data_IF_877056834927
#
_entry.id   IF_877056834927
#
_cell.length_a   1.000
_cell.length_b   1.000
_cell.length_c   1.000
_cell.angle_alpha   90.00
_cell.angle_beta   90.00
_cell.angle_gamma   90.00
#
_symmetry.space_group_name_H-M   'P 1'
#
loop_
_entity.id
_entity.type
_entity.pdbx_description
1 polymer ?
#
# COMPACT_ATOMS: atom_id res chain seq x y z
N UNK A 1 -24.93 -21.22 18.74
CA UNK A 1 -24.96 -19.71 19.49
C UNK A 1 -23.83 -19.30 18.27
N UNK A 2 -24.50 -18.28 17.24
CA UNK A 2 -23.30 -18.09 16.18
C UNK A 2 -22.62 -16.37 16.19
N UNK A 3 -22.08 -16.51 16.78
CA UNK A 3 -21.33 -14.92 17.10
C UNK A 3 -21.02 -14.09 15.83
N UNK A 4 -22.06 -13.20 16.14
CA UNK A 4 -22.02 -11.97 14.81
C UNK A 4 -20.97 -11.34 15.40
N UNK A 5 -19.29 -11.08 14.64
CA UNK A 5 -18.09 -10.39 14.93
C UNK A 5 -18.87 -9.53 13.97
N UNK A 6 -18.35 -7.90 13.85
CA UNK A 6 -18.28 -6.78 12.92
C UNK A 6 -17.35 -6.66 12.46
N UNK A 7 -17.10 -6.17 11.46
CA UNK A 7 -15.65 -5.37 11.00
C UNK A 7 -14.79 -4.61 12.28
N UNK A 8 -15.57 -3.70 13.34
CA UNK A 8 -14.89 -3.15 14.00
C UNK A 8 -14.24 -4.45 15.08
N UNK A 9 -15.15 -5.47 15.30
CA UNK A 9 -14.63 -6.82 16.23
C UNK A 9 -13.17 -7.24 15.63
N UNK A 10 -13.59 -7.40 14.75
CA UNK A 10 -12.36 -8.17 13.96
C UNK A 10 -11.28 -7.51 13.76
N UNK A 11 -11.13 -6.25 13.71
CA UNK A 11 -9.88 -5.16 13.56
C UNK A 11 -9.60 -5.05 14.64
N UNK A 12 -9.74 -4.97 15.73
CA UNK A 12 -10.30 -5.11 17.27
C UNK A 12 -9.67 -6.37 17.82
N UNK A 13 -9.69 -7.22 17.49
CA UNK A 13 -9.08 -8.46 17.41
C UNK A 13 -7.28 -9.32 17.02
N UNK A 14 -7.66 -8.38 16.04
CA UNK A 14 -6.67 -8.35 15.26
C UNK A 14 -5.49 -7.46 15.51
N UNK A 15 -5.58 -6.92 16.39
CA UNK A 15 -4.88 -5.55 16.82
C UNK A 15 -4.04 -5.89 17.95
N UNK A 16 -4.94 -6.91 18.84
CA UNK A 16 -4.79 -7.66 19.72
C UNK A 16 -4.07 -8.66 19.64
N UNK A 17 -4.12 -9.27 18.58
CA UNK A 17 -3.03 -10.45 18.46
C UNK A 17 -1.85 -10.16 17.72
N UNK A 18 -1.78 -8.70 17.16
CA UNK A 18 -0.13 -8.34 16.62
C UNK A 18 0.56 -7.74 17.93
N UNK A 19 -0.14 -7.54 19.16
CA UNK A 19 0.47 -7.01 20.42
C UNK A 19 1.12 -8.33 21.00
N UNK A 20 0.23 -9.32 20.64
CA UNK A 20 1.11 -10.62 21.43
C UNK A 20 3.00 -11.00 20.90
N UNK A 21 3.08 -10.09 19.99
CA UNK A 21 4.86 -10.72 19.55
C UNK A 21 5.90 -9.54 20.28
N UNK A 22 4.91 -8.36 20.92
CA UNK A 22 5.70 -7.50 21.63
C UNK A 22 6.07 -8.19 23.05
N UNK A 23 4.97 -8.77 23.50
CA UNK A 23 4.61 -9.74 24.73
C UNK A 23 5.79 -10.61 25.02
N UNK A 24 6.56 -11.33 24.04
CA UNK A 24 7.45 -12.68 24.32
C UNK A 24 6.78 -13.69 23.82
N UNK A 25 5.56 -13.66 23.41
CA UNK A 25 4.46 -14.59 23.18
C UNK A 25 5.22 -15.84 21.96
N UNK A 26 5.31 -17.00 22.26
CA UNK A 26 6.61 -17.28 21.28
C UNK A 26 5.99 -17.97 20.08
N UNK A 27 6.05 -17.59 18.96
CA UNK A 27 5.71 -18.05 17.52
C UNK A 27 4.89 -18.61 17.37
N UNK A 28 4.72 -20.37 18.11
CA UNK A 28 3.78 -20.77 17.55
C UNK A 28 2.51 -20.86 18.20
N UNK A 29 2.23 -19.74 19.12
CA UNK A 29 0.77 -18.90 20.02
C UNK A 29 0.46 -17.74 19.15
N UNK A 30 0.91 -17.42 18.77
CA UNK A 30 0.43 -16.83 17.45
C UNK A 30 -0.09 -17.57 16.49
N UNK A 31 -1.28 -16.57 15.64
CA UNK A 31 -2.07 -17.07 14.55
C UNK A 31 -0.89 -16.78 13.51
N UNK A 32 0.23 -17.61 13.02
CA UNK A 32 0.98 -17.68 12.06
C UNK A 32 -0.12 -17.75 10.67
N UNK A 33 -0.55 -16.58 10.13
CA UNK A 33 -1.47 -16.47 8.97
C UNK A 33 -0.81 -17.23 7.80
N UNK A 34 -0.09 -17.84 7.68
CA UNK A 34 1.01 -17.98 6.39
C UNK A 34 1.31 -19.71 6.25
N UNK A 35 1.42 -20.46 7.83
CA UNK A 35 1.92 -21.61 7.97
C UNK A 35 0.84 -22.59 6.99
N UNK A 36 1.45 -23.39 6.09
CA UNK A 36 1.19 -24.21 5.42
C UNK A 36 0.99 -24.05 4.00
N UNK A 37 1.03 -22.28 3.53
CA UNK A 37 0.36 -21.65 2.37
C UNK A 37 1.67 -22.18 1.78
N UNK A 38 1.42 -22.32 0.02
CA UNK A 38 2.65 -22.49 -0.75
C UNK A 38 1.82 -21.05 -1.76
N UNK A 39 3.58 -20.04 -2.25
CA UNK A 39 3.82 -19.01 -2.85
C UNK A 39 3.31 -19.88 -4.09
N UNK A 40 2.24 -19.32 -4.71
CA UNK A 40 1.57 -19.03 -6.32
C UNK A 40 2.22 -18.17 -6.83
N UNK A 41 3.39 -18.73 -7.91
CA UNK A 41 3.73 -17.89 -8.70
C UNK A 41 3.19 -17.15 -10.07
N UNK A 42 3.17 -15.79 -10.24
CA UNK A 42 2.09 -15.36 -11.45
C UNK A 42 3.19 -15.73 -13.23
N UNK A 43 2.20 -16.47 -13.49
CA UNK A 43 2.70 -17.30 -14.80
C UNK A 43 2.08 -16.88 -16.21
N UNK A 44 1.32 -15.48 -16.01
CA UNK A 44 0.77 -14.83 -17.08
C UNK A 44 1.57 -13.74 -17.58
N UNK A 45 2.48 -13.17 -17.56
CA UNK A 45 3.34 -12.37 -17.43
C UNK A 45 4.83 -13.19 -18.46
N UNK A 46 5.30 -12.06 -19.47
CA UNK A 46 6.67 -12.56 -19.94
C UNK A 46 7.46 -12.32 -19.27
N UNK A 47 8.74 -13.22 -19.35
CA UNK A 47 10.28 -13.00 -18.79
C UNK A 47 11.41 -12.70 -19.91
N UNK A 48 11.91 -11.55 -20.45
CA UNK A 48 11.65 -10.16 -19.03
C UNK A 48 10.44 -9.60 -19.82
N UNK A 49 9.74 -9.39 -18.01
CA UNK A 49 8.90 -8.05 -18.34
C UNK A 49 9.23 -7.15 -18.39
N UNK A 50 8.96 -5.98 -19.91
CA UNK A 50 9.48 -4.66 -19.90
C UNK A 50 8.10 -3.63 -19.63
N UNK A 51 8.10 -3.22 -18.75
CA UNK A 51 7.03 -1.90 -18.42
C UNK A 51 7.93 -0.74 -19.24
N UNK A 52 6.90 0.10 -20.22
CA UNK A 52 7.42 1.21 -20.90
C UNK A 52 6.87 2.60 -19.78
N UNK A 53 7.57 3.84 -19.56
CA UNK A 53 7.36 4.22 -18.37
C UNK A 53 7.15 5.22 -19.61
N UNK A 54 5.56 5.80 -19.61
CA UNK A 54 5.27 7.28 -20.33
C UNK A 54 5.65 8.59 -19.39
N UNK A 55 5.49 10.11 -19.60
CA UNK A 55 5.61 11.03 -18.65
C UNK A 55 4.17 10.80 -17.79
N UNK A 56 3.14 10.56 -18.46
CA UNK A 56 1.99 10.04 -17.73
C UNK A 56 1.40 9.09 -16.77
N UNK A 57 1.91 8.03 -17.87
CA UNK A 57 1.71 6.71 -16.35
C UNK A 57 2.92 6.06 -16.40
N UNK A 58 3.00 5.97 -15.27
CA UNK A 58 4.31 4.65 -14.84
C UNK A 58 3.44 3.40 -14.11
N UNK A 59 3.65 2.28 -14.77
CA UNK A 59 3.12 1.14 -14.03
C UNK A 59 4.03 0.15 -13.41
N UNK A 60 4.21 -0.37 -12.78
CA UNK A 60 5.07 -1.27 -11.77
C UNK A 60 4.99 -2.41 -11.48
N UNK A 61 6.00 -3.47 -11.48
CA UNK A 61 6.07 -4.65 -11.40
C UNK A 61 5.57 -5.01 -9.90
N UNK A 62 4.63 -5.05 -9.63
CA UNK A 62 4.22 -5.99 -8.08
C UNK A 62 4.60 -6.89 -7.35
N UNK A 63 5.30 -7.68 -8.07
CA UNK A 63 6.45 -9.01 -8.01
C UNK A 63 7.43 -8.72 -7.64
N UNK A 64 8.09 -7.30 -7.60
CA UNK A 64 9.15 -6.49 -6.97
C UNK A 64 8.87 -5.66 -5.76
N UNK A 65 8.08 -5.68 -5.30
CA UNK A 65 7.47 -5.03 -4.31
C UNK A 65 7.99 -5.82 -2.87
N UNK A 66 7.76 -7.08 -2.86
CA UNK A 66 8.59 -7.66 -1.48
C UNK A 66 9.90 -7.35 -1.26
N UNK A 67 10.84 -7.77 -2.17
CA UNK A 67 12.12 -6.45 -2.36
C UNK A 67 12.54 -6.01 -2.22
N UNK A 68 11.36 -4.47 -2.56
CA UNK A 68 11.58 -3.32 -2.33
C UNK A 68 11.32 -2.80 -0.83
N UNK A 69 10.92 -3.56 0.08
CA UNK A 69 10.51 -3.67 1.56
C UNK A 69 9.41 -2.60 2.19
N UNK A 70 9.25 -2.13 2.79
CA UNK A 70 7.72 -1.41 3.43
C UNK A 70 7.04 0.12 2.85
N UNK A 71 8.39 0.72 2.26
CA UNK A 71 8.15 1.56 1.31
C UNK A 71 8.61 1.50 -0.36
N UNK A 72 7.78 1.68 -1.35
CA UNK A 72 8.07 1.73 -2.10
C UNK A 72 9.24 3.35 -2.66
N UNK A 73 9.88 3.09 -2.97
CA UNK A 73 10.86 4.61 -3.73
C UNK A 73 9.86 5.34 -4.52
N UNK A 74 10.02 6.98 -4.03
CA UNK A 74 9.35 8.21 -4.75
C UNK A 74 9.34 7.55 -6.20
N UNK A 75 10.80 7.35 -6.93
CA UNK A 75 11.30 7.10 -7.81
C UNK A 75 10.33 6.03 -9.00
N UNK A 76 10.05 4.80 -8.14
CA UNK A 76 9.18 4.05 -8.81
C UNK A 76 7.59 4.17 -8.35
N UNK A 77 7.14 4.91 -7.81
CA UNK A 77 5.95 5.01 -7.49
C UNK A 77 4.81 4.41 -8.49
N UNK A 78 3.77 4.09 -8.50
CA UNK A 78 3.11 4.19 -9.59
C UNK A 78 2.20 4.96 -10.44
N UNK A 79 2.24 5.85 -11.25
CA UNK A 79 1.47 7.00 -11.48
C UNK A 79 0.46 6.80 -12.55
N UNK A 80 -0.92 7.81 -12.78
CA UNK A 80 -1.75 7.47 -13.39
C UNK A 80 -1.98 9.45 -13.71
N UNK A 81 -1.40 10.02 -14.63
CA UNK A 81 -1.82 11.08 -14.65
C UNK A 81 -3.14 11.53 -15.76
N UNK A 82 -4.30 12.54 -15.61
CA UNK A 82 -5.23 12.88 -16.83
C UNK A 82 -4.85 13.52 -17.66
N UNK A 83 -3.46 14.58 -17.15
CA UNK A 83 -2.86 15.46 -18.05
C UNK A 83 -1.65 15.81 -17.26
N UNK A 84 -0.60 16.35 -18.44
CA UNK A 84 0.78 16.20 -18.53
C UNK A 84 1.31 16.45 -16.56
N UNK A 85 2.43 16.86 -16.24
CA UNK A 85 3.29 17.48 -15.49
C UNK A 85 3.57 18.86 -15.36
N UNK A 86 2.62 19.63 -14.64
CA UNK A 86 2.94 21.23 -14.53
C UNK A 86 4.00 21.24 -13.95
N UNK A 87 4.64 22.41 -14.57
CA UNK A 87 5.95 22.89 -13.66
C UNK A 87 5.74 23.99 -12.85
N UNK A 88 6.03 23.78 -11.91
CA UNK A 88 5.19 24.86 -10.49
C UNK A 88 6.52 25.58 -10.29
N UNK A 89 6.84 26.97 -10.05
CA UNK A 89 7.87 27.80 -9.64
C UNK A 89 7.34 28.04 -8.10
N UNK A 90 8.02 28.14 -6.90
CA UNK A 90 7.28 27.60 -5.39
C UNK A 90 7.51 28.62 -4.95
N UNK A 91 8.14 29.78 -5.58
CA UNK A 91 8.16 31.42 -4.96
C UNK A 91 6.45 31.60 -5.64
N UNK A 92 6.17 31.63 -6.65
CA UNK A 92 4.74 32.51 -7.07
C UNK A 92 3.57 31.44 -6.80
N UNK A 93 3.71 30.04 -6.32
CA UNK A 93 2.47 29.42 -6.10
C UNK A 93 1.76 29.87 -5.39
N UNK A 94 0.22 29.51 -5.28
CA UNK A 94 -0.80 29.91 -4.75
C UNK A 94 -1.47 28.99 -4.47
N UNK A 95 -2.19 28.60 -3.57
CA UNK A 95 -3.03 27.45 -2.81
C UNK A 95 -4.73 28.67 -2.71
N UNK A 96 -5.22 28.51 -3.32
CA UNK A 96 -6.45 28.86 -3.23
C UNK A 96 -7.51 27.92 -2.37
N UNK A 97 -8.08 28.40 -0.90
CA UNK A 97 -8.72 27.86 -0.27
C UNK A 97 -10.45 28.35 -0.47
N UNK A 98 -11.34 27.85 -0.70
CA UNK A 98 -12.49 28.48 -1.23
C UNK A 98 -14.10 27.53 -0.60
N UNK A 99 -14.87 27.92 -0.61
CA UNK A 99 -16.21 27.26 -0.06
C UNK A 99 -17.10 28.23 1.15
N UNK A 100 -17.36 27.50 1.28
CA UNK A 100 -18.49 27.67 3.16
C UNK A 100 -17.29 27.41 4.22
N UNK A 101 -16.59 28.40 3.97
CA UNK A 101 -15.42 27.89 5.33
C UNK A 101 -15.31 29.93 5.78
N UNK A 102 -15.03 29.62 7.35
CA UNK A 102 -15.00 31.09 7.90
C UNK A 102 -13.40 31.69 7.77
N UNK A 103 -13.60 32.45 6.89
CA UNK A 103 -12.18 33.62 6.64
C UNK A 103 -11.20 33.38 8.06
N UNK A 104 -10.34 32.34 7.80
CA UNK A 104 -9.41 33.38 9.35
C UNK A 104 -8.45 34.44 8.76
#
# INVERSE_FOLDING_TARGET
>A
MTTQSNRRDILKGGLAAAGLSILGIPEWALPVLAQGETLVPFTDLPDPFTLVRSPERRIIDIRTIPDNGQFTPADQFATTQHYGHPVIDPATYRLRISGLVDQA
#
